data_IF_492617655165
#
_entry.id   IF_492617655165
#
_cell.length_a   1.000
_cell.length_b   1.000
_cell.length_c   1.000
_cell.angle_alpha   90.00
_cell.angle_beta   90.00
_cell.angle_gamma   90.00
#
_symmetry.space_group_name_H-M   'P 1'
#
loop_
_entity.id
_entity.type
_entity.pdbx_description
1 polymer ?
#
# COMPACT_ATOMS: atom_id res chain seq x y z
N UNK A 1 45.81 -4.67 -29.66
CA UNK A 1 46.14 -5.51 -30.85
C UNK A 1 44.92 -6.84 -31.82
N UNK A 2 44.53 -6.37 -32.28
CA UNK A 2 43.56 -7.20 -33.15
C UNK A 2 44.24 -7.84 -33.86
N UNK A 3 44.18 -8.93 -34.17
CA UNK A 3 44.61 -9.85 -35.19
C UNK A 3 43.60 -9.65 -36.21
N UNK A 4 43.54 -9.55 -37.31
CA UNK A 4 42.27 -9.42 -38.53
C UNK A 4 42.58 -10.62 -39.49
N UNK A 5 42.04 -11.35 -39.38
CA UNK A 5 41.52 -12.43 -40.36
C UNK A 5 40.94 -12.32 -41.51
N UNK A 6 41.72 -11.89 -43.12
CA UNK A 6 40.42 -12.17 -43.91
C UNK A 6 40.58 -13.76 -44.59
N UNK A 7 39.53 -13.99 -44.83
CA UNK A 7 38.81 -15.17 -45.91
C UNK A 7 38.69 -15.14 -47.07
N UNK A 8 39.59 -14.91 -48.20
CA UNK A 8 39.58 -15.01 -49.45
C UNK A 8 38.88 -15.88 -50.40
N UNK A 9 37.93 -16.08 -50.96
CA UNK A 9 37.39 -16.95 -51.83
C UNK A 9 37.80 -16.84 -53.49
N UNK A 10 37.98 -17.98 -54.30
CA UNK A 10 39.09 -17.81 -54.93
C UNK A 10 37.87 -17.28 -56.18
N UNK A 11 38.05 -15.73 -56.82
CA UNK A 11 37.13 -15.23 -57.51
C UNK A 11 37.41 -13.86 -57.31
N UNK A 12 38.24 -12.92 -56.98
CA UNK A 12 38.36 -11.54 -57.57
C UNK A 12 37.59 -10.39 -57.21
N UNK A 13 36.63 -11.12 -55.53
CA UNK A 13 35.97 -9.51 -55.34
C UNK A 13 36.19 -9.69 -53.66
N UNK A 14 36.99 -8.95 -53.30
CA UNK A 14 36.88 -8.41 -51.51
C UNK A 14 35.68 -8.04 -51.24
N UNK A 15 34.93 -8.23 -50.81
CA UNK A 15 33.35 -7.14 -49.94
C UNK A 15 34.00 -6.87 -48.68
N UNK A 16 34.17 -5.46 -48.69
CA UNK A 16 34.34 -5.10 -47.08
C UNK A 16 33.48 -5.30 -46.41
N UNK A 17 33.50 -6.03 -45.29
CA UNK A 17 32.90 -6.41 -44.13
C UNK A 17 32.51 -5.27 -43.96
N UNK A 18 30.95 -5.20 -43.50
CA UNK A 18 30.29 -3.52 -42.83
C UNK A 18 30.82 -3.30 -41.54
N UNK A 19 31.30 -2.08 -40.89
CA UNK A 19 32.09 -1.66 -40.02
C UNK A 19 31.45 -2.69 -38.92
N UNK A 20 32.11 -3.78 -38.33
CA UNK A 20 31.50 -4.36 -36.59
C UNK A 20 30.55 -2.70 -36.33
N UNK A 21 29.56 -3.26 -35.97
CA UNK A 21 28.35 -2.36 -35.27
C UNK A 21 29.14 -2.03 -33.50
N UNK A 22 29.50 -0.95 -33.51
CA UNK A 22 29.86 -0.71 -32.37
C UNK A 22 28.77 -0.99 -31.02
N UNK A 23 28.87 -2.04 -30.59
CA UNK A 23 28.21 -2.36 -29.27
C UNK A 23 27.36 -0.70 -28.48
N UNK A 24 26.93 -0.26 -29.19
CA UNK A 24 26.66 0.64 -27.75
C UNK A 24 26.00 -0.20 -26.68
N UNK A 25 26.92 -0.01 -25.81
CA UNK A 25 26.49 -0.33 -24.39
C UNK A 25 24.93 -0.33 -24.07
N UNK A 26 24.08 -1.31 -24.18
CA UNK A 26 22.62 -1.03 -23.95
C UNK A 26 22.93 -0.90 -22.49
N UNK A 27 22.17 0.20 -22.35
CA UNK A 27 22.13 1.11 -20.49
C UNK A 27 21.40 0.03 -19.84
N UNK A 28 21.95 -0.59 -18.67
CA UNK A 28 21.69 -1.75 -17.19
C UNK A 28 20.11 -1.94 -17.31
N UNK A 29 19.97 -3.08 -16.78
CA UNK A 29 18.79 -3.48 -17.26
C UNK A 29 16.94 -2.53 -16.30
N UNK A 30 16.26 -2.97 -17.25
CA UNK A 30 15.06 -2.22 -17.17
C UNK A 30 13.92 -3.09 -17.26
N UNK A 31 12.49 -3.11 -16.68
CA UNK A 31 11.34 -3.55 -16.81
C UNK A 31 11.06 -3.70 -18.33
N UNK A 32 11.27 -4.69 -19.01
CA UNK A 32 11.01 -4.88 -20.68
C UNK A 32 10.76 -3.23 -21.48
N UNK A 33 11.58 -2.86 -21.93
CA UNK A 33 11.31 -1.40 -22.11
C UNK A 33 11.47 -0.45 -21.66
N UNK A 34 12.02 -0.88 -20.60
CA UNK A 34 11.53 1.03 -19.42
C UNK A 34 12.52 1.44 -19.39
N UNK A 35 12.55 2.61 -17.98
CA UNK A 35 13.60 3.56 -18.05
C UNK A 35 13.86 3.51 -16.13
N UNK A 36 15.10 3.35 -15.42
CA UNK A 36 15.30 4.06 -13.96
C UNK A 36 13.88 5.30 -13.69
N UNK A 37 13.34 4.52 -12.36
CA UNK A 37 12.27 5.69 -11.93
C UNK A 37 12.96 6.76 -11.52
N UNK A 38 12.69 7.76 -10.96
CA UNK A 38 13.08 8.93 -10.59
C UNK A 38 12.28 8.75 -8.46
N UNK A 39 13.02 9.43 -7.78
CA UNK A 39 12.39 9.53 -6.08
C UNK A 39 11.23 10.09 -6.27
N UNK A 40 10.71 10.83 -7.07
CA UNK A 40 9.43 11.17 -6.82
C UNK A 40 8.10 10.45 -8.09
N UNK A 41 8.68 9.69 -8.63
CA UNK A 41 7.60 8.56 -9.68
C UNK A 41 6.67 7.91 -9.03
N UNK A 42 7.72 7.39 -8.20
CA UNK A 42 6.76 6.02 -6.97
C UNK A 42 7.36 6.17 -5.74
N UNK A 43 6.57 7.22 -5.01
CA UNK A 43 7.10 7.19 -3.15
C UNK A 43 6.05 6.47 -2.82
N UNK A 44 5.02 5.29 -3.31
CA UNK A 44 4.13 4.27 -2.90
C UNK A 44 4.64 3.01 -3.12
N UNK A 45 6.01 3.24 -3.61
CA UNK A 45 6.60 1.72 -4.35
C UNK A 45 7.22 0.71 -2.92
N UNK A 46 6.86 -0.25 -2.76
CA UNK A 46 7.40 -1.29 -1.25
C UNK A 46 8.02 -2.46 -2.32
N UNK A 47 9.09 -3.39 -1.50
CA UNK A 47 9.55 -4.32 -1.62
C UNK A 47 9.16 -5.30 -0.77
N UNK A 48 7.79 -6.14 -1.33
CA UNK A 48 7.49 -7.54 -0.38
C UNK A 48 8.50 -8.43 -0.21
N UNK A 49 9.19 -8.92 1.12
CA UNK A 49 10.55 -9.55 0.99
C UNK A 49 9.91 -11.08 1.80
N UNK A 50 10.55 -12.35 1.47
CA UNK A 50 10.07 -13.18 2.29
C UNK A 50 11.55 -13.70 3.01
N UNK A 51 11.47 -13.56 3.99
CA UNK A 51 12.67 -14.00 4.98
C UNK A 51 12.68 -15.52 4.58
N UNK A 52 14.04 -15.96 4.29
CA UNK A 52 14.70 -16.86 4.32
C UNK A 52 16.05 -17.46 5.10
N UNK A 53 16.25 -18.59 4.87
CA UNK A 53 17.45 -19.63 5.81
C UNK A 53 18.76 -18.68 5.38
N UNK A 54 18.90 -18.40 3.92
CA UNK A 54 19.88 -17.46 3.45
C UNK A 54 19.56 -16.14 3.35
N UNK A 55 18.69 -15.24 4.27
CA UNK A 55 18.82 -14.21 3.81
C UNK A 55 17.39 -13.71 3.24
N UNK A 56 16.49 -12.39 3.48
CA UNK A 56 15.24 -11.59 2.92
C UNK A 56 15.81 -11.88 1.64
N UNK A 57 14.75 -12.26 0.80
CA UNK A 57 14.58 -12.15 -0.57
C UNK A 57 13.46 -11.43 -1.13
N UNK A 58 13.57 -10.43 -2.35
CA UNK A 58 12.56 -9.92 -2.41
C UNK A 58 11.61 -11.00 -3.31
N UNK A 59 10.44 -11.04 -3.25
CA UNK A 59 8.99 -11.65 -3.59
C UNK A 59 8.17 -10.96 -4.66
N UNK A 60 8.15 -10.00 -4.52
CA UNK A 60 6.91 -8.95 -5.00
C UNK A 60 7.06 -7.75 -4.83
N UNK A 61 6.53 -6.53 -5.86
CA UNK A 61 5.63 -5.82 -5.32
C UNK A 61 4.70 -5.31 -4.23
N UNK A 62 4.45 -3.71 -4.02
CA UNK A 62 3.37 -3.42 -3.64
C UNK A 62 2.89 -2.12 -3.79
N UNK A 63 1.92 -1.23 -2.86
CA UNK A 63 1.79 0.01 -2.60
C UNK A 63 1.32 0.19 -1.54
N UNK A 64 1.81 1.25 -1.07
CA UNK A 64 1.38 2.11 0.58
C UNK A 64 0.06 2.45 0.24
N UNK A 65 -0.86 2.21 0.86
CA UNK A 65 -2.26 2.83 1.29
C UNK A 65 -2.55 3.46 1.86
N UNK A 66 -1.83 3.33 2.87
CA UNK A 66 -1.89 3.88 4.23
C UNK A 66 -0.69 3.46 5.21
N UNK A 67 -0.47 4.24 6.14
CA UNK A 67 1.13 4.72 6.89
C UNK A 67 1.11 3.05 7.71
N UNK A 68 0.24 2.16 7.43
CA UNK A 68 0.38 0.87 8.43
C UNK A 68 -0.64 -0.32 6.99
N UNK A 69 -0.32 -0.06 6.16
CA UNK A 69 -1.48 -0.55 5.08
C UNK A 69 -0.56 -0.88 3.45
N UNK A 70 -0.72 -1.95 3.15
CA UNK A 70 0.11 -2.10 1.72
C UNK A 70 -1.04 -2.75 1.28
N UNK A 71 -1.02 -3.01 -0.27
CA UNK A 71 -1.80 -3.15 -1.54
C UNK A 71 -1.06 -4.32 -1.67
N UNK A 72 -0.94 -5.45 -2.20
CA UNK A 72 -0.62 -6.38 -2.93
C UNK A 72 -1.26 -7.55 -3.51
N UNK A 73 -0.61 -8.23 -4.79
CA UNK A 73 -1.71 -9.63 -5.48
C UNK A 73 -1.55 -10.95 -4.18
N UNK A 74 -2.99 -11.15 -4.59
CA UNK A 74 -3.32 -12.48 -3.59
C UNK A 74 -2.02 -13.67 -3.96
N UNK A 75 -1.82 -13.64 -4.76
CA UNK A 75 -0.70 -14.78 -5.00
C UNK A 75 1.27 -14.83 -4.75
N UNK A 76 1.17 -13.91 -4.16
CA UNK A 76 2.13 -13.19 -3.49
C UNK A 76 1.97 -13.18 -2.09
N UNK A 77 1.40 -13.50 -1.40
CA UNK A 77 0.83 -13.74 -0.05
C UNK A 77 0.22 -15.09 0.17
N UNK A 78 -0.04 -15.83 -0.99
CA UNK A 78 -0.87 -17.26 -0.68
C UNK A 78 -0.19 -18.65 -0.45
N UNK A 79 -0.44 -19.25 0.88
CA UNK A 79 0.12 -19.70 1.24
C UNK A 79 1.38 -19.28 2.26
N UNK A 80 1.46 -18.24 2.51
CA UNK A 80 2.47 -17.52 3.61
C UNK A 80 1.49 -17.04 5.01
N UNK A 81 2.70 -16.97 5.73
CA UNK A 81 2.38 -16.86 7.43
C UNK A 81 3.09 -14.96 7.65
N UNK A 82 2.86 -14.31 8.37
CA UNK A 82 2.67 -12.98 8.45
C UNK A 82 4.39 -12.57 8.67
N UNK A 83 4.58 -13.71 9.42
CA UNK A 83 6.27 -13.83 10.32
C UNK A 83 7.16 -14.03 9.05
N UNK A 84 6.84 -15.05 8.37
CA UNK A 84 7.49 -15.19 6.79
C UNK A 84 7.87 -13.89 6.08
N UNK A 85 7.38 -12.92 6.17
CA UNK A 85 7.20 -11.21 5.53
C UNK A 85 7.67 -10.24 6.05
N UNK A 86 8.45 -9.51 5.35
CA UNK A 86 8.51 -7.89 5.70
C UNK A 86 8.47 -6.91 4.72
N UNK A 87 8.31 -5.72 4.74
CA UNK A 87 8.07 -5.04 3.68
C UNK A 87 9.12 -3.83 3.63
N UNK A 88 9.85 -3.91 2.71
CA UNK A 88 10.82 -2.68 2.71
C UNK A 88 10.63 -1.50 1.49
N UNK A 89 10.83 -0.47 2.27
CA UNK A 89 10.69 1.06 1.29
C UNK A 89 11.78 1.90 0.99
N UNK A 90 11.27 3.01 0.63
CA UNK A 90 12.07 4.03 0.62
C UNK A 90 13.15 4.40 -0.05
N UNK A 91 13.35 3.99 -1.34
CA UNK A 91 14.37 3.80 -1.76
C UNK A 91 14.05 3.64 -3.54
N UNK A 92 15.43 3.87 -4.40
CA UNK A 92 14.81 3.12 -6.00
C UNK A 92 16.13 1.75 -5.81
N UNK A 93 17.23 1.64 -5.09
CA UNK A 93 17.62 0.37 -5.30
C UNK A 93 17.53 -0.67 -4.45
N UNK A 94 16.74 -1.83 -4.90
CA UNK A 94 15.88 -2.66 -3.94
C UNK A 94 17.11 -3.35 -3.17
N UNK A 95 18.22 -3.42 -3.28
CA UNK A 95 19.19 -4.01 -2.50
C UNK A 95 19.48 -2.71 -1.93
N UNK A 96 19.46 -1.50 -1.56
CA UNK A 96 19.96 -0.31 -0.28
C UNK A 96 18.38 0.22 0.08
N UNK A 97 17.43 -0.68 0.29
CA UNK A 97 16.25 -0.38 0.60
C UNK A 97 16.55 -0.49 2.34
N UNK A 98 16.75 1.09 2.90
CA UNK A 98 17.45 1.17 4.06
C UNK A 98 15.70 0.81 5.16
N UNK A 99 14.49 0.97 5.39
CA UNK A 99 13.57 0.72 6.27
C UNK A 99 13.09 -0.43 5.90
N UNK A 100 12.79 -1.30 6.98
CA UNK A 100 12.60 -2.72 6.90
C UNK A 100 11.24 -2.65 8.34
N UNK A 101 9.95 -3.20 7.77
CA UNK A 101 8.84 -3.20 8.46
C UNK A 101 8.46 -4.39 8.60
N UNK A 102 7.86 -5.28 9.66
CA UNK A 102 7.16 -6.68 9.59
C UNK A 102 5.87 -6.87 9.51
N UNK A 103 5.32 -7.56 8.74
CA UNK A 103 3.98 -8.02 8.77
C UNK A 103 3.02 -8.37 9.80
N UNK A 104 2.25 -7.71 10.37
CA UNK A 104 1.78 -8.22 11.18
C UNK A 104 0.29 -9.08 11.16
N UNK A 105 -0.52 -8.74 9.95
CA UNK A 105 -1.17 -9.60 9.39
C UNK A 105 -1.48 -9.67 7.47
N UNK A 106 -1.99 -10.53 7.02
CA UNK A 106 -2.18 -10.63 5.82
C UNK A 106 -4.03 -10.81 5.62
N UNK A 107 -4.63 -9.95 5.03
CA UNK A 107 -6.32 -10.05 4.62
C UNK A 107 -6.14 -10.52 3.15
N UNK A 108 -6.23 -11.96 3.01
CA UNK A 108 -6.55 -12.19 1.37
C UNK A 108 -7.43 -12.52 1.30
N UNK A 109 -8.07 -11.91 -0.03
CA UNK A 109 -9.48 -12.05 -0.60
C UNK A 109 -9.82 -13.72 -0.69
N UNK A 110 -11.04 -13.82 0.51
CA UNK A 110 -11.37 -14.91 0.51
C UNK A 110 -12.14 -15.93 -0.99
N UNK A 111 -11.81 -14.97 -1.79
CA UNK A 111 -12.63 -15.86 -3.38
C UNK A 111 -11.00 -16.26 -4.38
N UNK A 112 -10.03 -15.89 -4.03
CA UNK A 112 -8.85 -16.03 -4.64
C UNK A 112 -8.55 -17.45 -4.93
N UNK A 113 -8.38 -17.51 -6.40
CA UNK A 113 -8.47 -18.53 -7.31
C UNK A 113 -7.05 -19.14 -8.04
N UNK A 114 -6.08 -19.57 -7.82
CA UNK A 114 -4.59 -19.97 -7.88
C UNK A 114 -4.69 -20.11 -9.33
N UNK A 115 -5.97 -20.88 -9.63
CA UNK A 115 -5.70 -21.92 -10.95
C UNK A 115 -6.44 -20.48 -12.40
N UNK A 116 -7.28 -19.75 -11.59
CA UNK A 116 -7.79 -18.64 -12.88
C UNK A 116 -6.65 -17.71 -12.73
N UNK A 117 -6.17 -17.80 -11.15
CA UNK A 117 -4.96 -16.25 -11.17
C UNK A 117 -6.40 -15.19 -11.01
N UNK A 118 -7.53 -15.23 -10.05
CA UNK A 118 -8.83 -14.20 -10.33
C UNK A 118 -9.14 -14.21 -8.63
N UNK A 119 -9.31 -12.89 -8.63
CA UNK A 119 -9.86 -12.09 -6.95
C UNK A 119 -8.51 -12.08 -6.38
N UNK A 120 -7.30 -11.93 -7.02
CA UNK A 120 -5.77 -11.77 -6.68
C UNK A 120 -5.92 -10.36 -6.20
N UNK A 121 -6.45 -10.01 -5.13
CA UNK A 121 -6.36 -9.13 -4.04
C UNK A 121 -5.90 -9.48 -2.78
N UNK A 122 -4.61 -8.49 -2.20
CA UNK A 122 -4.05 -8.76 -0.62
C UNK A 122 -3.94 -7.36 0.03
N UNK A 123 -4.53 -7.86 1.39
CA UNK A 123 -4.07 -6.48 1.99
C UNK A 123 -2.95 -6.62 3.47
N UNK A 124 -1.88 -6.28 3.31
CA UNK A 124 -0.75 -7.04 4.24
C UNK A 124 -1.01 -4.99 5.09
N UNK A 125 -1.14 -6.00 6.58
CA UNK A 125 -1.08 -4.98 7.86
C UNK A 125 0.44 -4.84 8.13
N UNK A 126 1.04 -3.74 8.23
CA UNK A 126 2.76 -3.46 9.25
C UNK A 126 2.32 -3.33 10.58
N UNK A 127 2.96 -3.95 11.50
CA UNK A 127 3.09 -4.04 12.68
C UNK A 127 3.55 -2.77 13.14
N UNK A 128 3.94 -2.00 12.55
CA UNK A 128 4.54 -0.76 12.43
C UNK A 128 4.44 0.32 11.70
N UNK A 129 3.70 1.82 11.88
CA UNK A 129 3.53 3.26 11.13
C UNK A 129 4.62 3.41 10.07
N UNK A 130 4.56 2.94 8.53
CA UNK A 130 5.66 3.83 8.20
C UNK A 130 5.72 5.17 8.21
N UNK A 131 7.01 5.99 8.16
CA UNK A 131 6.90 7.35 8.39
C UNK A 131 6.99 8.35 6.86
N UNK A 132 5.98 8.65 6.70
CA UNK A 132 5.82 9.45 5.66
C UNK A 132 6.29 10.84 5.54
N UNK A 133 6.85 11.47 6.39
CA UNK A 133 7.69 12.83 6.60
C UNK A 133 8.59 12.58 5.23
N UNK A 134 9.09 11.32 5.12
CA UNK A 134 10.25 11.38 4.47
C UNK A 134 9.87 11.57 3.05
N UNK A 135 10.96 12.52 2.18
CA UNK A 135 10.40 12.82 1.43
C UNK A 135 9.82 12.03 -0.09
N UNK A 136 10.48 10.88 0.14
CA UNK A 136 10.44 9.75 -1.22
C UNK A 136 9.29 8.51 -0.68
N UNK A 137 8.89 8.77 0.21
CA UNK A 137 7.41 7.79 0.97
C UNK A 137 6.33 8.44 1.58
N UNK A 138 5.44 7.91 -0.12
CA UNK A 138 3.71 8.30 0.24
C UNK A 138 3.03 7.51 0.43
N UNK A 139 2.02 7.74 0.92
CA UNK A 139 0.50 6.73 0.33
C UNK A 139 0.26 7.21 -0.94
N UNK A 140 -0.35 6.05 -1.51
CA UNK A 140 -1.25 6.25 -2.65
C UNK A 140 -2.86 6.04 -2.81
N UNK A 141 -3.80 7.01 -3.26
CA UNK A 141 -4.88 6.64 -3.19
C UNK A 141 -5.21 5.82 -3.92
N UNK A 142 -6.51 4.99 -3.82
CA UNK A 142 -7.30 3.76 -4.60
C UNK A 142 -8.47 5.01 -5.64
N UNK A 143 -8.52 4.19 -6.52
CA UNK A 143 -9.44 4.51 -7.59
C UNK A 143 -10.65 4.58 -6.85
N UNK A 144 -11.80 5.09 -7.54
CA UNK A 144 -13.06 4.83 -6.95
C UNK A 144 -13.84 4.18 -8.43
N UNK A 145 -13.48 4.61 -9.63
CA UNK A 145 -13.98 3.82 -10.94
C UNK A 145 -12.47 3.23 -12.03
N UNK A 146 -12.97 2.20 -12.61
CA UNK A 146 -12.01 2.22 -13.43
C UNK A 146 -11.47 3.52 -14.62
N UNK A 147 -10.17 3.44 -14.60
CA UNK A 147 -9.77 4.11 -16.08
C UNK A 147 -10.32 3.71 -17.00
N UNK A 148 -10.94 4.62 -18.02
CA UNK A 148 -11.26 4.56 -19.20
C UNK A 148 -10.48 3.51 -20.27
N UNK A 149 -10.65 2.86 -21.14
CA UNK A 149 -9.54 2.48 -22.40
C UNK A 149 -8.97 3.83 -23.09
N UNK A 150 -7.76 3.79 -23.18
CA UNK A 150 -7.13 5.06 -23.74
C UNK A 150 -6.46 5.77 -22.83
N UNK A 151 -6.59 5.22 -21.71
CA UNK A 151 -6.51 6.74 -20.42
C UNK A 151 -4.74 6.07 -19.73
N UNK A 152 -4.11 7.19 -19.70
CA UNK A 152 -2.71 7.26 -19.60
C UNK A 152 -2.42 6.19 -17.93
N UNK A 153 -1.88 5.71 -18.40
CA UNK A 153 -1.16 5.10 -16.72
C UNK A 153 0.58 4.34 -16.59
N UNK A 154 0.77 4.09 -15.77
CA UNK A 154 2.49 3.74 -15.39
C UNK A 154 2.67 2.67 -14.77
N UNK A 155 3.52 2.30 -14.51
CA UNK A 155 3.90 0.77 -13.50
C UNK A 155 5.36 0.65 -13.21
N UNK A 156 5.64 0.82 -12.32
CA UNK A 156 7.14 0.76 -11.29
C UNK A 156 7.13 -0.69 -10.56
N UNK A 157 8.33 -1.34 -10.87
CA UNK A 157 8.76 -2.39 -9.83
C UNK A 157 10.29 -2.90 -10.40
N UNK A 158 10.69 -4.01 -9.21
CA UNK A 158 11.79 -4.79 -9.96
C UNK A 158 11.89 -5.44 -10.46
N UNK A 159 11.27 -5.94 -11.04
CA UNK A 159 10.59 -7.57 -12.18
C UNK A 159 11.82 -7.75 -13.49
N UNK A 160 11.78 -8.44 -14.16
CA UNK A 160 12.80 -8.96 -14.90
C UNK A 160 12.67 -7.69 -15.73
N UNK A 161 13.69 -7.53 -16.57
CA UNK A 161 14.10 -6.45 -17.29
C UNK A 161 14.04 -6.70 -18.95
N UNK A 162 14.12 -8.09 -18.89
CA UNK A 162 14.44 -8.97 -20.43
C UNK A 162 13.38 -10.02 -20.27
N UNK A 163 12.49 -10.27 -21.40
CA UNK A 163 11.44 -11.24 -21.41
C UNK A 163 11.86 -12.42 -21.44
N UNK A 164 11.75 -13.63 -21.00
CA UNK A 164 12.10 -14.35 -20.54
C UNK A 164 12.02 -14.99 -18.99
N UNK A 165 12.95 -15.95 -18.48
CA UNK A 165 13.16 -16.74 -17.57
C UNK A 165 14.64 -16.73 -17.00
N UNK A 166 15.32 -16.00 -17.87
CA UNK A 166 16.68 -15.87 -17.63
C UNK A 166 17.65 -14.58 -17.41
N UNK A 167 16.75 -13.79 -17.33
CA UNK A 167 17.63 -12.22 -16.90
C UNK A 167 17.85 -12.23 -15.54
N UNK A 168 18.38 -11.39 -15.38
CA UNK A 168 18.51 -10.72 -13.96
C UNK A 168 17.67 -9.42 -13.72
N UNK A 169 16.92 -9.41 -12.43
CA UNK A 169 15.98 -7.89 -12.29
C UNK A 169 17.08 -7.47 -11.61
N UNK A 170 16.21 -5.90 -11.70
CA UNK A 170 17.32 -5.26 -11.73
C UNK A 170 17.70 -4.44 -10.41
N UNK A 171 18.40 -3.83 -9.62
CA UNK A 171 18.46 -3.58 -8.37
C UNK A 171 17.80 -1.99 -8.40
N UNK A 172 17.94 -0.87 -9.54
CA UNK A 172 17.13 0.23 -9.91
C UNK A 172 15.48 0.07 -10.26
N UNK A 173 15.37 0.76 -9.44
CA UNK A 173 13.06 0.34 -9.74
C UNK A 173 13.21 1.26 -10.91
N UNK A 174 12.39 0.76 -11.99
CA UNK A 174 12.24 0.64 -12.87
C UNK A 174 11.05 1.37 -13.64
N UNK A 175 10.19 1.82 -14.52
CA UNK A 175 8.97 3.29 -14.83
C UNK A 175 8.97 2.79 -16.14
N UNK A 176 7.71 2.96 -16.75
CA UNK A 176 6.98 2.53 -17.63
C UNK A 176 6.01 3.12 -17.98
N UNK A 177 5.16 3.84 -19.13
CA UNK A 177 4.11 4.69 -19.47
C UNK A 177 3.49 3.53 -20.25
N UNK A 178 2.00 3.59 -19.90
CA UNK A 178 1.14 2.55 -20.80
C UNK A 178 -0.17 3.01 -21.38
N UNK A 179 -0.65 2.54 -21.90
CA UNK A 179 -2.25 2.77 -21.88
C UNK A 179 -3.40 1.45 -21.65
N UNK A 180 -4.12 2.22 -20.82
CA UNK A 180 -5.12 1.27 -20.32
C UNK A 180 -5.91 0.58 -21.62
N UNK A 181 -6.41 -0.70 -21.82
CA UNK A 181 -7.16 -1.09 -22.63
C UNK A 181 -8.40 -1.38 -22.35
N UNK A 182 -9.68 -1.37 -23.21
CA UNK A 182 -10.88 -1.34 -22.60
C UNK A 182 -11.20 -3.08 -22.37
N UNK A 183 -12.17 -3.32 -21.63
CA UNK A 183 -12.27 -4.74 -21.71
C UNK A 183 -12.82 -5.11 -22.74
N UNK A 184 -13.62 -4.60 -23.38
CA UNK A 184 -13.96 -5.13 -24.41
C UNK A 184 -13.16 -5.39 -25.38
N UNK A 185 -12.09 -4.61 -25.99
CA UNK A 185 -10.77 -4.59 -26.46
C UNK A 185 -9.96 -5.73 -26.48
N UNK A 186 -9.84 -6.05 -24.99
CA UNK A 186 -8.64 -7.01 -24.44
C UNK A 186 -9.24 -8.16 -24.37
N UNK A 187 -10.47 -8.34 -23.95
CA UNK A 187 -11.31 -9.86 -24.39
C UNK A 187 -10.99 -10.12 -25.54
N UNK A 188 -11.43 -8.88 -26.99
CA UNK A 188 -11.31 -9.41 -28.59
C UNK A 188 -10.14 -9.66 -28.64
N UNK A 189 -8.83 -9.44 -28.34
CA UNK A 189 -7.70 -9.85 -28.83
C UNK A 189 -7.13 -10.89 -28.14
N UNK A 190 -7.37 -11.25 -26.96
CA UNK A 190 -7.43 -12.43 -26.39
C UNK A 190 -7.96 -13.96 -26.87
N UNK A 191 -9.47 -13.18 -27.28
CA UNK A 191 -9.92 -14.68 -28.36
C UNK A 191 -9.79 -14.47 -29.54
N UNK A 192 -9.47 -13.57 -30.20
CA UNK A 192 -8.67 -13.55 -31.72
C UNK A 192 -7.31 -14.58 -31.74
N UNK A 193 -6.90 -14.54 -30.74
CA UNK A 193 -5.25 -15.78 -30.50
C UNK A 193 -5.58 -17.22 -29.49
N UNK A 194 -6.34 -17.15 -28.49
CA UNK A 194 -6.65 -18.03 -28.04
C UNK A 194 -8.07 -18.90 -27.85
N UNK A 195 -8.65 -17.72 -28.63
CA UNK A 195 -10.63 -18.46 -28.72
C UNK A 195 -11.01 -17.86 -26.94
N UNK A 196 -12.09 -19.17 -26.85
CA UNK A 196 -12.52 -18.97 -25.60
C UNK A 196 -12.05 -19.87 -24.25
N UNK A 197 -10.53 -19.73 -24.33
CA UNK A 197 -10.13 -20.18 -23.89
C UNK A 197 -9.29 -19.42 -22.53
N UNK A 198 -9.43 -18.37 -22.66
CA UNK A 198 -8.67 -17.12 -21.85
C UNK A 198 -9.67 -16.08 -21.56
N UNK A 199 -10.18 -15.60 -20.83
CA UNK A 199 -11.37 -14.89 -20.40
C UNK A 199 -10.82 -13.66 -19.53
N UNK A 200 -10.54 -12.41 -19.72
CA UNK A 200 -10.56 -11.32 -18.86
C UNK A 200 -11.27 -11.21 -18.13
N UNK A 201 -11.76 -11.47 -16.95
CA UNK A 201 -12.76 -11.06 -16.24
C UNK A 201 -13.12 -9.66 -15.66
N UNK A 202 -14.37 -8.72 -15.34
CA UNK A 202 -14.49 -7.58 -14.69
C UNK A 202 -13.62 -7.42 -13.47
N UNK A 203 -12.71 -8.06 -13.27
CA UNK A 203 -12.15 -7.86 -11.88
C UNK A 203 -10.85 -7.68 -12.54
N UNK A 204 -10.90 -7.70 -13.70
CA UNK A 204 -8.92 -7.61 -14.03
C UNK A 204 -9.01 -6.37 -15.42
N UNK A 205 -7.95 -5.74 -15.12
CA UNK A 205 -7.69 -4.25 -16.08
C UNK A 205 -6.73 -4.51 -16.98
N UNK A 206 -6.71 -4.25 -18.03
CA UNK A 206 -5.40 -4.74 -19.03
C UNK A 206 -4.87 -3.34 -19.46
N UNK A 207 -3.67 -3.18 -19.83
CA UNK A 207 -2.69 -2.25 -20.41
C UNK A 207 -1.81 -3.03 -21.75
N UNK A 208 -1.87 -2.30 -22.12
CA UNK A 208 -0.85 -2.21 -23.91
C UNK A 208 0.48 -1.17 -24.45
N UNK A 209 1.27 -1.79 -24.50
CA UNK A 209 2.51 -0.97 -25.02
C UNK A 209 3.36 -1.31 -25.96
N UNK A 210 4.14 -0.95 -27.19
CA UNK A 210 4.50 -1.67 -27.92
C UNK A 210 5.72 -2.04 -28.24
N UNK A 211 6.52 -1.80 -27.46
CA UNK A 211 7.51 -2.25 -26.92
C UNK A 211 7.97 -2.79 -24.88
N UNK A 212 7.05 -2.19 -24.41
CA UNK A 212 6.96 -2.60 -22.71
C UNK A 212 6.17 -3.28 -22.11
N UNK A 213 6.68 -4.17 -21.12
CA UNK A 213 5.50 -5.36 -20.14
C UNK A 213 6.20 -5.50 -18.65
N UNK A 214 5.10 -5.55 -17.98
CA UNK A 214 5.40 -5.55 -16.90
C UNK A 214 6.06 -7.36 -16.76
N UNK A 215 6.98 -7.52 -15.63
CA UNK A 215 7.97 -8.83 -15.76
C UNK A 215 7.47 -9.94 -14.80
N UNK A 216 8.45 -10.67 -14.10
CA UNK A 216 8.93 -11.41 -12.92
C UNK A 216 9.17 -10.77 -12.56
N UNK A 217 8.52 -10.32 -10.96
CA UNK A 217 8.95 -9.75 -9.62
C UNK A 217 8.46 -8.25 -9.51
N UNK A 218 7.39 -7.66 -11.00
CA UNK A 218 6.58 -6.57 -10.47
C UNK A 218 5.54 -7.28 -10.37
N UNK A 219 5.18 -8.22 -9.70
CA UNK A 219 3.71 -8.67 -8.87
C UNK A 219 3.67 -8.38 -7.76
N UNK A 220 2.48 -8.19 -7.58
CA UNK A 220 1.40 -7.36 -6.45
C UNK A 220 2.64 -5.35 -6.79
N UNK A 221 2.71 -5.73 -7.50
CA UNK A 221 3.14 -3.84 -7.58
C UNK A 221 2.15 -2.88 -8.29
N UNK A 222 1.94 -1.79 -7.89
CA UNK A 222 1.34 -0.26 -8.69
C UNK A 222 1.12 -0.41 -10.36
N UNK A 223 -0.11 -0.50 -10.49
CA UNK A 223 -0.67 -0.27 -12.23
C UNK A 223 -1.41 1.38 -11.64
N UNK A 224 -0.67 2.79 -11.87
CA UNK A 224 -0.84 4.12 -11.51
C UNK A 224 -2.03 4.53 -12.70
N UNK A 225 -3.16 5.38 -12.31
CA UNK A 225 -3.43 6.08 -13.44
C UNK A 225 -4.69 7.61 -12.78
N UNK A 226 -4.41 8.52 -13.42
CA UNK A 226 -4.35 9.44 -12.48
C UNK A 226 -4.43 10.06 -11.68
N UNK A 227 -2.70 9.17 -11.29
CA UNK A 227 -2.02 9.62 -9.54
C UNK A 227 -2.77 9.27 -8.53
N UNK A 228 -3.75 7.82 -8.68
CA UNK A 228 -4.11 6.86 -8.19
C UNK A 228 -4.21 5.54 -8.55
N UNK A 229 -3.81 4.57 -7.25
CA UNK A 229 -3.80 2.95 -7.80
C UNK A 229 -5.02 2.51 -8.47
N UNK A 230 -4.75 1.83 -9.55
CA UNK A 230 -5.60 1.72 -10.81
C UNK A 230 -5.61 -0.09 -10.53
N UNK A 231 -4.56 -0.16 -10.88
CA UNK A 231 -4.49 -1.75 -10.80
C UNK A 231 -3.47 -2.24 -9.81
N UNK A 232 -3.44 -3.55 -9.48
CA UNK A 232 -2.39 -4.68 -8.81
C UNK A 232 -1.17 -5.42 -10.02
N UNK A 233 -0.01 -5.85 -10.28
CA UNK A 233 0.35 -6.46 -11.43
C UNK A 233 -0.19 -7.79 -10.69
N UNK A 234 -0.94 -8.69 -11.79
CA UNK A 234 -1.28 -10.04 -11.46
C UNK A 234 -0.56 -10.56 -11.88
N UNK A 235 -0.80 -11.33 -13.62
CA UNK A 235 -0.45 -12.02 -14.20
C UNK A 235 -0.47 -12.07 -15.62
N UNK A 236 0.76 -12.42 -16.81
CA UNK A 236 0.61 -12.03 -17.67
C UNK A 236 1.32 -13.36 -19.09
N UNK A 237 1.65 -12.91 -20.18
CA UNK A 237 2.32 -14.14 -20.87
C UNK A 237 3.55 -14.04 -20.38
N UNK A 238 4.40 -15.93 -20.11
CA UNK A 238 5.53 -16.71 -19.57
C UNK A 238 6.70 -15.50 -20.16
N UNK A 239 6.38 -15.34 -21.40
CA UNK A 239 7.87 -14.66 -21.87
C UNK A 239 7.84 -13.27 -21.47
N UNK A 240 7.03 -12.23 -21.18
CA UNK A 240 7.15 -10.86 -20.99
C UNK A 240 7.44 -10.32 -22.22
N UNK A 241 6.38 -10.40 -23.14
CA UNK A 241 7.01 -10.31 -24.52
C UNK A 241 6.87 -8.44 -24.29
N UNK A 242 7.82 -7.88 -25.02
CA UNK A 242 8.13 -6.37 -25.32
C UNK A 242 6.38 -5.62 -26.07
N UNK A 243 6.29 -6.35 -26.99
CA UNK A 243 5.10 -5.76 -27.62
C UNK A 243 3.79 -6.91 -26.78
N UNK A 244 2.60 -5.73 -26.30
CA UNK A 244 1.60 -6.29 -25.41
C UNK A 244 0.27 -5.40 -26.26
N UNK A 245 -0.04 -5.17 -27.66
CA UNK A 245 -0.50 -4.73 -28.16
C UNK A 245 -1.27 -5.74 -28.65
N UNK A 246 -0.84 -6.97 -28.72
CA UNK A 246 -1.50 -8.06 -29.51
C UNK A 246 -1.94 -9.33 -28.07
N UNK A 247 -1.53 -9.29 -27.49
CA UNK A 247 -1.64 -9.76 -26.19
C UNK A 247 -1.62 -8.66 -24.64
N UNK A 248 -2.55 -8.09 -24.31
CA UNK A 248 -2.61 -6.98 -23.24
C UNK A 248 -2.08 -7.57 -21.97
N UNK A 249 -1.20 -6.89 -21.32
CA UNK A 249 -1.04 -7.29 -19.65
C UNK A 249 -2.35 -7.05 -18.65
N UNK A 250 -2.43 -7.84 -17.90
CA UNK A 250 -3.67 -8.14 -17.29
C UNK A 250 -3.16 -7.55 -15.64
N UNK A 251 -4.08 -7.20 -14.70
CA UNK A 251 -4.01 -6.65 -13.91
C UNK A 251 -4.95 -6.87 -12.97
N UNK A 252 -4.80 -7.00 -11.41
CA UNK A 252 -6.44 -6.91 -10.34
C UNK A 252 -6.65 -5.97 -10.65
N UNK A 253 -8.71 -5.47 -10.87
CA UNK A 253 -8.55 -3.86 -11.34
C UNK A 253 -9.06 -3.26 -10.08
N UNK A 254 -8.29 -2.49 -9.48
CA UNK A 254 -9.44 -2.28 -8.19
C UNK A 254 -10.24 -1.48 -7.69
N UNK A 255 -10.71 -0.80 -9.01
CA UNK A 255 -12.53 0.08 -9.27
C UNK A 255 -12.90 -1.14 -8.63
N UNK A 256 -12.86 -2.19 -9.41
CA UNK A 256 -13.82 -3.63 -8.89
C UNK A 256 -14.02 -3.85 -7.39
N UNK A 257 -12.72 -3.61 -6.72
CA UNK A 257 -12.62 -4.25 -5.53
C UNK A 257 -12.35 -3.25 -4.52
N UNK A 258 -12.80 -1.80 -4.49
CA UNK A 258 -12.11 -0.84 -3.77
C UNK A 258 -13.04 -0.61 -2.77
N UNK A 259 -14.36 -1.10 -2.65
CA UNK A 259 -14.79 -1.37 -1.39
C UNK A 259 -14.34 -2.58 -0.20
N UNK A 260 -13.81 -3.66 -1.06
CA UNK A 260 -13.58 -5.14 -0.52
C UNK A 260 -12.03 -4.56 0.77
N UNK A 261 -10.97 -3.22 -0.52
CA UNK A 261 -9.87 -2.64 -0.44
C UNK A 261 -10.19 -2.33 0.99
N UNK A 262 -10.55 -0.93 1.04
CA UNK A 262 -10.70 -0.52 1.73
C UNK A 262 -11.42 -0.36 3.34
N UNK A 263 -12.66 -1.59 2.91
CA UNK A 263 -13.05 -2.45 3.95
C UNK A 263 -11.65 -2.93 4.96
N UNK A 264 -10.87 -3.92 4.31
CA UNK A 264 -9.45 -4.41 5.37
C UNK A 264 -8.61 -3.01 5.63
N UNK A 265 -8.46 -2.24 4.85
CA UNK A 265 -7.64 -1.06 5.02
C UNK A 265 -7.65 -0.04 6.63
N UNK A 266 -9.43 -0.39 6.35
CA UNK A 266 -10.13 0.96 7.77
C UNK A 266 -10.14 -0.21 8.45
N UNK A 267 -9.95 -1.58 8.99
CA UNK A 267 -10.55 -2.54 9.86
C UNK A 267 -9.74 -1.88 11.18
N UNK A 268 -8.43 -1.55 11.51
CA UNK A 268 -7.82 -0.45 12.42
C UNK A 268 -8.18 0.11 12.86
N UNK A 269 -9.20 1.22 12.09
CA UNK A 269 -10.03 2.06 12.96
C UNK A 269 -11.12 2.00 13.58
N UNK A 270 -11.84 0.82 12.55
CA UNK A 270 -13.59 0.18 13.26
C UNK A 270 -13.06 -0.33 14.74
N UNK A 271 -12.08 -1.31 14.68
CA UNK A 271 -11.86 -2.22 15.84
C UNK A 271 -11.29 -0.82 17.18
N UNK A 272 -10.31 -0.18 16.64
CA UNK A 272 -10.10 0.85 17.69
C UNK A 272 -10.98 1.56 18.41
N UNK A 273 -12.07 2.12 17.36
CA UNK A 273 -13.23 3.00 17.46
C UNK A 273 -13.94 2.12 18.86
N UNK A 274 -14.04 0.89 18.14
CA UNK A 274 -15.06 0.04 19.28
C UNK A 274 -14.51 -0.05 20.61
N UNK A 275 -13.51 -0.71 20.27
CA UNK A 275 -12.98 -0.75 21.74
C UNK A 275 -12.83 0.51 22.70
N UNK A 276 -12.19 1.53 22.24
CA UNK A 276 -12.05 2.90 22.45
C UNK A 276 -13.50 3.29 22.92
N UNK A 277 -14.92 3.34 22.26
CA UNK A 277 -15.83 3.11 22.91
C UNK A 277 -16.42 2.58 23.74
N UNK A 278 -16.46 0.92 23.75
CA UNK A 278 -16.27 0.00 24.68
C UNK A 278 -15.57 0.06 26.28
N UNK A 279 -13.94 0.81 25.93
CA UNK A 279 -13.47 1.97 27.04
C UNK A 279 -14.18 2.94 27.59
N UNK A 280 -14.39 3.93 26.90
CA UNK A 280 -15.54 4.92 27.29
C UNK A 280 -16.59 4.66 27.71
N UNK A 281 -17.34 3.46 27.46
CA UNK A 281 -18.62 3.10 27.68
C UNK A 281 -18.44 2.58 29.59
N UNK A 282 -17.23 1.84 29.89
CA UNK A 282 -16.60 1.48 31.09
C UNK A 282 -16.42 2.04 31.74
N UNK A 283 -15.19 2.96 31.57
CA UNK A 283 -15.69 4.10 32.25
C UNK A 283 -16.46 5.14 32.69
N UNK A 284 -17.16 5.59 31.08
CA UNK A 284 -18.36 6.37 31.94
C UNK A 284 -19.32 5.22 33.34
N UNK A 285 -19.54 3.92 32.84
CA UNK A 285 -20.13 3.26 33.76
C UNK A 285 -19.71 2.73 35.24
N UNK A 286 -18.49 3.19 35.18
CA UNK A 286 -17.50 3.22 36.88
C UNK A 286 -17.90 4.56 37.37
N UNK A 287 -18.12 6.08 36.38
CA UNK A 287 -18.19 7.25 36.84
C UNK A 287 -20.19 7.13 36.95
N UNK A 288 -21.08 6.06 37.51
CA UNK A 288 -21.91 6.72 37.96
C UNK A 288 -22.06 7.54 39.30
N UNK A 289 -21.77 8.92 38.57
CA UNK A 289 -21.74 9.68 40.03
C UNK A 289 -22.97 9.45 41.35
N UNK A 290 -23.61 9.34 42.27
CA UNK A 290 -24.43 8.99 43.05
C UNK A 290 -25.28 10.54 42.64
N UNK A 291 -26.41 10.03 42.69
CA UNK A 291 -27.49 11.48 42.42
C UNK A 291 -27.62 12.10 43.46
N UNK A 292 -27.02 13.20 44.30
CA UNK A 292 -27.28 13.28 45.66
C UNK A 292 -28.24 14.35 45.42
N UNK A 293 -29.39 13.79 45.66
CA UNK A 293 -30.44 15.48 46.11
C UNK A 293 -30.72 15.57 47.36
N UNK A 294 -30.32 16.91 47.55
CA UNK A 294 -30.61 17.48 49.12
C UNK A 294 -29.22 18.77 49.84
N UNK A 295 -28.65 18.00 48.64
CA UNK A 295 -27.02 19.28 49.11
C UNK A 295 -27.24 20.69 48.64
N UNK A 296 -26.87 21.67 49.49
CA UNK A 296 -26.96 22.90 48.90
C UNK A 296 -25.48 23.89 48.97
N UNK A 297 -24.84 24.10 48.02
CA UNK A 297 -23.69 24.73 48.31
C UNK A 297 -23.64 25.86 48.30
N UNK A 298 -23.13 26.78 49.21
CA UNK A 298 -23.15 27.95 49.59
C UNK A 298 -21.65 28.64 48.58
N UNK A 299 -21.41 29.52 48.06
CA UNK A 299 -20.16 30.23 48.03
C UNK A 299 -19.83 31.35 49.04
N UNK A 300 -18.80 31.88 49.58
CA UNK A 300 -19.08 33.07 50.36
C UNK A 300 -18.97 34.39 49.36
N UNK A 301 -19.94 35.16 49.07
CA UNK A 301 -19.93 36.42 48.60
C UNK A 301 -19.12 36.94 49.75
N UNK A 302 -17.72 37.39 48.79
CA UNK A 302 -16.84 38.02 49.31
C UNK A 302 -17.64 39.94 50.17
N UNK A 303 -17.98 39.29 51.55
CA UNK A 303 -18.19 41.03 52.13
C UNK A 303 -17.03 40.96 53.64
N UNK A 304 -16.42 42.21 52.75
CA UNK A 304 -15.11 42.29 53.10
C UNK A 304 -13.48 41.75 53.44
N UNK A 305 -12.61 42.77 53.27
CA UNK A 305 -11.56 42.61 52.69
C UNK A 305 -10.60 41.88 53.48
N UNK A 306 -10.67 40.53 54.17
CA UNK A 306 -9.52 39.78 55.19
C UNK A 306 -9.62 38.63 54.47
N UNK A 307 -8.75 38.26 53.63
CA UNK A 307 -8.38 36.80 53.23
C UNK A 307 -9.42 36.08 52.77
N UNK A 308 -9.96 36.50 51.53
CA UNK A 308 -10.84 35.51 50.41
C UNK A 308 -10.62 34.34 50.47
N UNK A 309 -10.73 33.60 50.56
CA UNK A 309 -10.45 31.91 49.89
C UNK A 309 -11.45 31.75 48.91
N UNK A 310 -11.57 32.78 47.56
CA UNK A 310 -12.94 32.33 46.81
C UNK A 310 -13.22 31.06 46.46
N UNK A 311 -12.43 30.35 46.40
CA UNK A 311 -12.59 28.61 46.18
C UNK A 311 -13.09 27.69 47.11
N UNK A 312 -13.15 28.57 48.85
CA UNK A 312 -14.36 27.69 49.54
C UNK A 312 -15.43 27.75 49.72
N UNK A 313 -15.99 26.35 49.95
CA UNK A 313 -17.66 26.44 49.69
C UNK A 313 -17.66 25.93 50.77
N UNK A 314 -19.05 26.30 51.24
CA UNK A 314 -19.94 25.85 52.62
C UNK A 314 -20.65 24.33 51.97
N UNK A 315 -20.82 23.52 52.37
CA UNK A 315 -21.57 21.84 51.81
C UNK A 315 -22.71 22.23 53.05
N UNK A 316 -24.26 22.38 52.58
CA UNK A 316 -24.99 22.18 53.72
C UNK A 316 -26.05 20.69 53.46
N UNK A 317 -26.89 20.71 54.33
CA UNK A 317 -27.64 19.87 54.53
C UNK A 317 -28.84 20.07 55.18
N UNK A 318 -30.33 20.62 54.80
CA UNK A 318 -31.25 21.57 55.66
C UNK A 318 -30.72 22.53 56.21
N UNK A 319 -30.17 22.96 55.05
CA UNK A 319 -29.29 24.63 55.36
C UNK A 319 -28.46 24.67 56.83
N UNK A 320 -27.91 23.19 57.39
CA UNK A 320 -27.09 23.66 58.31
C UNK A 320 -25.26 22.87 57.68
N UNK A 321 -24.16 23.74 57.73
CA UNK A 321 -23.14 23.43 57.39
C UNK A 321 -22.71 21.87 57.89
N UNK A 322 -22.78 21.10 56.95
CA UNK A 322 -21.91 19.60 57.24
C UNK A 322 -20.45 19.39 57.30
N UNK A 323 -19.99 20.28 55.57
CA UNK A 323 -18.70 20.32 55.09
C UNK A 323 -18.25 21.43 54.49
N UNK A 324 -16.77 21.75 54.60
CA UNK A 324 -16.04 22.58 53.43
C UNK A 324 -15.59 21.90 52.24
N UNK A 325 -15.74 22.52 51.09
CA UNK A 325 -15.06 21.94 50.22
C UNK A 325 -14.18 23.22 49.36
N UNK A 326 -13.88 22.89 48.25
CA UNK A 326 -13.27 23.91 47.24
C UNK A 326 -14.11 23.49 45.73
N UNK A 327 -14.18 24.44 45.38
CA UNK A 327 -14.76 25.12 43.69
C UNK A 327 -13.20 24.16 42.94
N UNK A 328 -13.20 23.59 41.96
CA UNK A 328 -12.46 23.42 40.98
C UNK A 328 -13.60 23.23 39.39
N UNK A 329 -13.49 24.49 39.22
CA UNK A 329 -14.12 24.92 37.73
C UNK A 329 -15.70 25.12 38.49
N UNK A 330 -16.20 25.64 37.11
CA UNK A 330 -17.68 26.39 37.01
C UNK A 330 -18.87 25.32 37.51
N UNK A 331 -18.20 24.21 38.09
CA UNK A 331 -19.60 23.06 38.06
C UNK A 331 -19.36 21.91 39.23
N UNK A 332 -17.93 22.07 39.57
CA UNK A 332 -17.63 20.47 40.78
C UNK A 332 -17.05 21.19 42.03
N UNK A 333 -17.67 20.89 42.73
CA UNK A 333 -16.87 20.71 44.72
C UNK A 333 -16.18 19.29 44.81
N UNK A 334 -14.93 19.93 44.90
CA UNK A 334 -14.21 18.91 45.91
C UNK A 334 -14.39 19.11 47.37
N UNK A 335 -14.50 18.21 48.14
CA UNK A 335 -14.79 17.86 49.58
C UNK A 335 -14.00 16.47 49.67
N UNK A 336 -14.21 16.01 51.28
CA UNK A 336 -13.70 14.97 51.79
C UNK A 336 -15.18 13.95 51.24
N UNK A 337 -14.61 12.36 51.31
CA UNK A 337 -15.90 11.14 51.06
C UNK A 337 -16.78 11.32 51.83
N UNK A 338 -16.62 11.44 53.89
CA UNK A 338 -17.40 11.25 54.23
C UNK A 338 -18.19 12.46 54.29
N UNK A 339 -18.33 13.50 53.78
CA UNK A 339 -19.12 14.32 53.51
C UNK A 339 -20.05 14.07 52.66
N UNK A 340 -20.49 13.22 51.92
CA UNK A 340 -21.22 12.71 50.62
C UNK A 340 -21.65 11.42 51.23
N UNK A 341 -21.50 10.59 52.61
CA UNK A 341 -22.19 9.75 52.98
C UNK A 341 -23.47 10.36 53.88
N UNK A 342 -24.12 10.31 53.69
CA UNK A 342 -25.55 10.33 54.73
C UNK A 342 -25.53 8.89 55.41
#
# INVERSE_FOLDING_TARGET
>A
MALVLAVCVAGGHCAELPPRATFRTAPEGRIVGGRPATATEAPWQISLVSSGWFGDSHRCGGSLVGTQSVVTAAHCTDGMQASGLKVKYGGLDRTALAVTVTVSNIYQHASYDAQAIDWDYSVIKLSAPIETSRPNVKTIELVDTAPAGGSPASLTGWGLTIGGNTGSSPTALQYVDFKIVSQTDCNQRYKDLYGDQIVVTARQICTEHESASGCNGDSGGPLVAGGKLAGIVSWGIRNCPSDTTKTPAAYADVANQVAWLRGNIHTVMKVVAIVLAIYLASVANSFKSPKFRGFNVMANEPKEKTRSAPWHVSIQVNGSHRCSGSLNGFNWVVTAAKCTQG
#
